data_IF_086853293044
#
_entry.id   IF_086853293044
#
_cell.length_a   1.000
_cell.length_b   1.000
_cell.length_c   1.000
_cell.angle_alpha   90.00
_cell.angle_beta   90.00
_cell.angle_gamma   90.00
#
_symmetry.space_group_name_H-M   'P 1'
#
loop_
_entity.id
_entity.type
_entity.pdbx_description
1 polymer ?
#
# COMPACT_ATOMS: atom_id res chain seq x y z
N UNK A 1 -22.29 16.26 0.71
CA UNK A 1 -20.89 16.80 1.02
C UNK A 1 -20.79 16.34 2.75
N UNK A 2 -19.77 15.63 3.25
CA UNK A 2 -19.48 15.28 4.74
C UNK A 2 -19.07 15.98 5.11
N UNK A 3 -18.44 16.52 6.37
CA UNK A 3 -18.00 17.72 7.08
C UNK A 3 -17.46 16.66 8.56
N UNK A 4 -15.78 16.26 7.84
CA UNK A 4 -14.78 15.59 9.08
C UNK A 4 -15.06 16.69 10.78
N UNK A 5 -15.47 16.49 11.31
CA UNK A 5 -15.45 17.51 12.62
C UNK A 5 -14.27 16.70 13.94
N UNK A 6 -14.17 15.89 13.79
CA UNK A 6 -12.91 15.03 14.67
C UNK A 6 -11.56 15.50 14.14
N UNK A 7 -10.93 15.77 14.98
CA UNK A 7 -9.16 16.28 14.34
C UNK A 7 -8.27 14.88 13.75
N UNK A 8 -7.86 15.40 13.11
CA UNK A 8 -6.43 14.43 12.58
C UNK A 8 -5.62 14.07 13.72
N UNK A 9 -5.39 12.79 14.34
CA UNK A 9 -4.32 12.33 14.95
C UNK A 9 -3.84 10.99 13.89
N UNK A 10 -2.64 10.84 13.92
CA UNK A 10 -2.01 9.83 13.26
C UNK A 10 -2.43 8.55 14.37
N UNK A 11 -2.62 7.24 13.23
CA UNK A 11 -3.27 6.60 13.91
C UNK A 11 -4.65 6.14 14.59
N UNK A 12 -5.26 7.25 14.08
CA UNK A 12 -6.77 7.71 15.22
C UNK A 12 -7.79 8.10 13.57
N UNK A 13 -7.40 7.49 12.27
CA UNK A 13 -8.02 8.02 10.71
C UNK A 13 -9.52 7.22 11.11
N UNK A 14 -9.27 6.13 11.31
CA UNK A 14 -10.56 5.56 11.39
C UNK A 14 -12.25 6.37 12.33
N UNK A 15 -11.88 7.24 13.34
CA UNK A 15 -12.77 8.12 13.93
C UNK A 15 -13.15 9.39 13.09
N UNK A 16 -12.23 9.53 12.35
CA UNK A 16 -12.96 10.59 11.31
C UNK A 16 -13.77 10.05 10.22
N UNK A 17 -13.29 8.80 9.35
CA UNK A 17 -13.93 8.54 8.35
C UNK A 17 -15.13 7.56 8.37
N UNK A 18 -15.04 6.52 9.46
CA UNK A 18 -15.72 4.94 9.78
C UNK A 18 -17.19 6.08 9.75
N UNK A 19 -17.77 6.52 10.95
CA UNK A 19 -19.12 6.61 11.13
C UNK A 19 -20.13 6.86 10.26
N UNK A 20 -19.47 8.04 8.75
CA UNK A 20 -19.65 8.26 7.57
C UNK A 20 -19.59 7.01 6.64
N UNK A 21 -19.07 6.22 6.52
CA UNK A 21 -18.76 4.50 5.80
C UNK A 21 -19.88 3.72 6.31
N UNK A 22 -20.05 3.46 7.82
CA UNK A 22 -21.20 2.84 8.53
C UNK A 22 -22.67 3.83 8.09
N UNK A 23 -22.97 4.95 7.62
CA UNK A 23 -24.04 5.68 7.47
C UNK A 23 -24.16 5.28 5.85
N UNK A 24 -23.27 5.27 5.29
CA UNK A 24 -23.46 4.77 3.56
C UNK A 24 -23.77 3.16 3.45
N UNK A 25 -23.06 2.29 4.18
CA UNK A 25 -23.47 0.80 4.64
C UNK A 25 -25.17 1.11 4.89
N UNK A 26 -25.35 1.30 5.75
CA UNK A 26 -27.06 1.61 6.89
C UNK A 26 -27.56 1.73 5.17
N UNK A 27 -27.18 2.91 4.53
CA UNK A 27 -27.97 3.45 3.39
C UNK A 27 -28.27 2.68 2.23
N UNK A 28 -27.61 2.09 2.00
CA UNK A 28 -27.20 0.85 0.91
C UNK A 28 -28.17 -0.81 1.44
N UNK A 29 -28.12 -0.88 2.76
CA UNK A 29 -29.14 -1.87 3.23
C UNK A 29 -30.54 -1.61 3.44
N UNK A 30 -30.69 -0.19 3.80
CA UNK A 30 -32.05 0.19 3.52
C UNK A 30 -32.80 0.41 1.84
N UNK A 31 -32.14 0.90 1.24
CA UNK A 31 -32.46 1.16 0.35
C UNK A 31 -32.20 0.18 -0.85
N UNK A 32 -31.33 -0.72 -1.27
CA UNK A 32 -31.20 -1.55 -2.27
C UNK A 32 -30.34 -2.87 -0.90
N UNK A 33 -31.27 -3.72 -0.32
CA UNK A 33 -30.32 -4.67 0.22
C UNK A 33 -30.30 -5.83 -0.49
N UNK A 34 -30.79 -6.00 -2.01
CA UNK A 34 -30.01 -7.03 -2.78
C UNK A 34 -28.42 -7.25 -3.34
N UNK A 35 -28.42 -5.92 -3.27
CA UNK A 35 -26.79 -5.74 -3.48
C UNK A 35 -26.03 -4.89 -2.12
N UNK A 36 -26.54 -5.89 -1.29
CA UNK A 36 -25.64 -5.87 -0.08
C UNK A 36 -23.81 -6.41 -0.44
N UNK A 37 -23.39 -6.08 -0.19
CA UNK A 37 -21.78 -6.22 -0.21
C UNK A 37 -21.97 -7.67 0.51
N UNK A 38 -20.91 -8.99 0.40
CA UNK A 38 -20.39 -9.89 1.00
C UNK A 38 -18.89 -9.18 1.66
N UNK A 39 -18.48 -8.50 1.51
CA UNK A 39 -17.17 -8.20 1.53
C UNK A 39 -17.04 -6.90 1.14
N UNK A 40 -16.26 -6.09 1.93
CA UNK A 40 -15.62 -5.13 1.86
C UNK A 40 -13.94 -5.00 1.90
N UNK A 41 -13.29 -4.23 0.67
CA UNK A 41 -12.19 -4.01 0.34
C UNK A 41 -12.25 -2.56 0.46
N UNK A 42 -11.16 -1.94 1.20
CA UNK A 42 -11.45 -0.95 2.18
C UNK A 42 -9.99 -0.05 2.17
N UNK A 43 -10.38 1.20 1.58
CA UNK A 43 -8.41 1.77 1.38
C UNK A 43 -8.06 1.80 2.55
N UNK A 44 -7.34 1.33 3.08
CA UNK A 44 -6.52 1.61 4.37
C UNK A 44 -5.64 0.61 5.21
N UNK A 45 -5.50 0.60 6.12
CA UNK A 45 -4.89 -0.66 7.21
C UNK A 45 -6.30 -1.10 7.59
N UNK A 46 -6.08 -2.74 8.17
CA UNK A 46 -7.11 -3.61 8.95
C UNK A 46 -5.91 -3.22 10.00
N UNK A 47 -5.33 -4.78 10.51
CA UNK A 47 -4.79 -5.22 11.93
C UNK A 47 -2.99 -5.02 11.58
N UNK A 48 -2.95 -4.65 10.52
CA UNK A 48 -1.87 -3.93 10.32
C UNK A 48 -1.56 -2.29 10.99
N UNK A 49 -1.69 -2.24 12.29
CA UNK A 49 -1.86 -1.10 12.71
C UNK A 49 -1.20 -0.55 14.09
N UNK A 50 -1.04 0.25 13.99
CA UNK A 50 -0.45 1.12 15.88
C UNK A 50 -1.39 0.23 16.64
N UNK A 51 -2.47 0.23 16.94
CA UNK A 51 -3.15 -0.78 17.61
C UNK A 51 -3.66 -2.07 17.14
N UNK A 52 -3.32 -2.25 16.33
CA UNK A 52 -4.26 -3.70 15.48
C UNK A 52 -5.57 -3.07 15.06
N UNK A 53 -5.92 -2.33 15.50
CA UNK A 53 -7.30 -2.17 14.78
C UNK A 53 -7.51 -0.64 13.73
N UNK A 54 -7.20 -1.00 12.39
CA UNK A 54 -7.49 0.12 11.66
C UNK A 54 -9.00 0.28 10.76
N UNK A 55 -8.87 1.42 10.16
CA UNK A 55 -9.84 1.42 9.33
C UNK A 55 -10.92 0.41 8.98
N UNK A 56 -9.92 -0.45 8.14
CA UNK A 56 -11.25 -1.85 7.92
C UNK A 56 -11.05 -3.00 9.14
N UNK A 57 -10.70 -2.93 10.17
CA UNK A 57 -11.58 -3.51 11.48
C UNK A 57 -12.58 -2.80 11.79
N UNK A 58 -12.11 -1.60 12.21
CA UNK A 58 -13.23 -0.51 12.25
C UNK A 58 -14.72 -0.37 12.43
N UNK A 59 -14.24 -0.30 10.84
CA UNK A 59 -15.71 -0.51 9.99
C UNK A 59 -16.30 -1.94 10.04
N UNK A 60 -15.49 -3.35 10.06
CA UNK A 60 -15.91 -4.47 9.63
C UNK A 60 -16.51 -4.40 11.00
N UNK A 61 -16.30 -4.67 12.07
CA UNK A 61 -16.68 -4.81 13.55
C UNK A 61 -18.14 -4.23 13.65
N UNK A 62 -18.22 -2.62 13.20
CA UNK A 62 -19.50 -1.74 13.36
C UNK A 62 -20.36 -2.22 12.49
N UNK A 63 -19.85 -2.52 11.26
CA UNK A 63 -21.17 -3.26 10.13
C UNK A 63 -21.26 -4.86 10.06
N UNK A 64 -20.85 -5.65 11.53
CA UNK A 64 -20.52 -6.83 10.58
C UNK A 64 -20.02 -7.74 9.53
N UNK A 65 -19.89 -7.15 8.68
CA UNK A 65 -19.58 -7.25 7.40
C UNK A 65 -18.17 -8.21 7.41
N UNK A 66 -17.72 -8.65 6.60
CA UNK A 66 -16.20 -9.15 6.37
C UNK A 66 -15.37 -7.99 5.52
N UNK A 67 -14.57 -7.85 6.20
CA UNK A 67 -13.42 -6.72 5.47
C UNK A 67 -11.99 -6.70 5.84
N UNK A 68 -11.12 -6.54 4.35
CA UNK A 68 -9.90 -6.49 3.71
C UNK A 68 -9.86 -4.89 3.81
N UNK A 69 -8.43 -4.69 4.50
CA UNK A 69 -7.50 -4.06 4.53
C UNK A 69 -6.87 -3.46 3.61
N UNK A 70 -7.02 -2.77 2.73
CA UNK A 70 -5.44 -2.80 0.75
C UNK A 70 -5.30 -1.60 1.73
N UNK A 71 -4.22 -0.90 1.71
CA UNK A 71 -3.46 -0.02 1.58
C UNK A 71 -2.41 0.15 0.65
N UNK A 72 -1.81 1.40 -0.40
CA UNK A 72 -0.82 1.47 -0.75
C UNK A 72 0.67 1.93 -0.24
N UNK A 73 0.52 2.25 1.07
CA UNK A 73 1.88 2.31 1.64
C UNK A 73 1.96 1.55 2.86
N UNK A 74 3.16 1.58 2.95
CA UNK A 74 3.87 0.16 4.16
C UNK A 74 3.42 1.59 5.37
N UNK A 75 2.54 1.07 6.58
CA UNK A 75 3.01 1.59 8.11
C UNK A 75 3.37 0.87 8.54
N UNK A 76 4.68 1.75 9.01
CA UNK A 76 5.77 1.72 9.71
C UNK A 76 4.82 1.12 11.77
N UNK A 77 4.87 -0.29 11.58
CA UNK A 77 4.48 -0.54 12.98
C UNK A 77 5.35 -1.49 13.34
N UNK A 78 5.16 -2.41 14.99
CA UNK A 78 5.93 -3.72 15.35
C UNK A 78 7.07 -3.51 14.55
N UNK A 79 7.69 -3.07 14.32
CA UNK A 79 9.36 -3.23 13.71
C UNK A 79 9.55 -3.11 12.07
N UNK A 80 8.31 -3.17 11.50
CA UNK A 80 7.87 -3.23 10.21
C UNK A 80 8.72 -2.07 9.70
N UNK A 81 9.54 -1.51 8.52
CA UNK A 81 10.51 -0.51 8.30
C UNK A 81 10.46 -0.69 6.63
N UNK A 82 10.20 0.66 5.87
CA UNK A 82 10.85 0.69 4.86
C UNK A 82 12.23 0.52 4.24
N UNK A 83 12.49 -0.18 4.51
CA UNK A 83 14.41 0.05 4.67
C UNK A 83 15.24 -0.90 3.11
N UNK A 84 16.09 -1.10 3.00
CA UNK A 84 16.55 -1.91 1.84
C UNK A 84 16.31 -3.54 2.25
N UNK A 85 16.40 -4.08 3.25
CA UNK A 85 15.93 -5.71 2.78
C UNK A 85 14.46 -5.11 2.75
N UNK A 86 13.42 -4.45 2.94
CA UNK A 86 12.07 -4.45 2.48
C UNK A 86 11.96 -4.03 1.09
N UNK A 87 12.97 -3.12 0.17
CA UNK A 87 13.00 -2.70 -1.25
C UNK A 87 13.45 -4.43 -1.94
N UNK A 88 14.85 -4.91 -0.96
CA UNK A 88 15.07 -6.00 -1.74
C UNK A 88 14.21 -7.28 -1.91
N UNK A 89 13.02 -7.43 -0.76
CA UNK A 89 11.88 -8.50 -1.25
C UNK A 89 11.20 -8.07 -2.44
N UNK A 90 10.66 -6.67 -2.27
CA UNK A 90 10.14 -6.06 -3.11
C UNK A 90 10.22 -6.34 -4.33
N UNK A 91 11.71 -5.83 -4.72
CA UNK A 91 12.68 -6.31 -5.78
C UNK A 91 12.34 -7.90 -6.40
N UNK A 92 12.11 -8.89 -5.68
CA UNK A 92 11.90 -10.15 -5.66
C UNK A 92 10.47 -10.91 -6.44
N UNK A 93 9.91 -9.63 -6.10
CA UNK A 93 8.32 -9.75 -6.67
C UNK A 93 8.55 -9.44 -8.28
N UNK A 94 8.32 -10.84 -9.15
CA UNK A 94 8.11 -10.93 -10.67
C UNK A 94 6.82 -10.45 -11.13
N UNK A 95 6.13 -11.40 -11.15
CA UNK A 95 4.99 -11.77 -11.40
C UNK A 95 3.28 -11.17 -10.62
N UNK A 96 2.31 -11.14 -11.08
CA UNK A 96 0.93 -10.53 -10.56
C UNK A 96 0.60 -11.98 -9.65
N UNK A 97 0.39 -11.73 -8.17
CA UNK A 97 0.29 -12.42 -7.23
C UNK A 97 1.41 -12.95 -6.57
N UNK A 98 2.62 -12.56 -6.66
CA UNK A 98 3.45 -12.78 -6.16
C UNK A 98 3.63 -12.11 -4.48
N UNK A 99 3.79 -12.68 -3.53
CA UNK A 99 3.70 -11.86 -2.34
C UNK A 99 4.52 -12.00 -1.19
N UNK A 100 5.08 -11.22 -0.34
CA UNK A 100 5.80 -11.62 0.90
C UNK A 100 4.82 -11.34 1.93
N UNK A 101 5.20 -12.31 3.07
CA UNK A 101 4.31 -11.49 4.67
C UNK A 101 5.08 -10.97 5.62
N UNK A 102 4.52 -10.28 6.44
CA UNK A 102 4.53 -8.77 6.83
C UNK A 102 4.86 -8.81 8.15
N UNK A 103 6.08 -9.47 8.67
CA UNK A 103 6.22 -10.23 9.82
C UNK A 103 6.85 -9.08 10.81
N UNK A 104 6.30 -8.83 11.80
CA UNK A 104 6.68 -7.62 12.78
C UNK A 104 7.72 -8.14 13.82
N UNK A 105 8.32 -7.33 14.66
CA UNK A 105 9.02 -7.42 15.87
C UNK A 105 8.49 -8.76 16.83
N UNK A 106 7.27 -9.15 16.89
CA UNK A 106 6.46 -9.58 17.88
C UNK A 106 6.70 -11.26 17.50
N UNK A 107 6.89 -11.37 16.26
CA UNK A 107 7.09 -12.40 15.57
C UNK A 107 5.46 -12.79 15.02
N UNK A 108 4.07 -12.08 15.11
CA UNK A 108 3.57 -12.05 14.27
C UNK A 108 2.99 -11.53 12.62
N UNK A 109 1.81 -11.64 11.85
CA UNK A 109 1.97 -11.50 11.00
C UNK A 109 0.89 -10.62 10.71
N UNK A 110 1.31 -9.36 10.18
CA UNK A 110 -0.06 -8.02 10.18
C UNK A 110 -0.16 -8.38 8.97
N UNK A 111 0.51 -8.61 7.82
CA UNK A 111 -0.48 -8.74 6.89
C UNK A 111 0.83 -9.33 5.58
N UNK A 112 0.10 -8.49 4.34
CA UNK A 112 1.37 -9.78 3.30
C UNK A 112 1.22 -7.90 1.88
N UNK A 113 2.17 -7.93 1.72
CA UNK A 113 2.83 -7.10 0.74
C UNK A 113 2.67 -7.89 -0.41
N UNK A 114 2.07 -7.68 -1.31
CA UNK A 114 1.37 -8.46 -2.71
C UNK A 114 1.84 -7.50 -4.29
N UNK A 115 2.25 -8.24 -4.88
CA UNK A 115 2.34 -7.82 -6.41
C UNK A 115 0.88 -7.81 -6.53
N UNK A 116 -0.05 -6.79 -7.17
CA UNK A 116 -1.42 -6.96 -7.25
C UNK A 116 -1.20 -6.79 -9.15
N UNK A 117 -0.45 -6.76 -9.48
CA UNK A 117 -0.48 -6.45 -11.63
C UNK A 117 1.34 -6.60 -11.99
N UNK A 118 1.38 -6.74 -13.08
CA UNK A 118 2.60 -7.50 -13.66
C UNK A 118 3.47 -6.34 -13.60
N UNK A 119 2.94 -5.19 -14.52
CA UNK A 119 3.21 -3.45 -14.78
C UNK A 119 3.25 -2.83 -13.47
N UNK A 120 3.13 -2.90 -12.54
CA UNK A 120 3.39 -2.61 -11.23
C UNK A 120 4.44 -2.83 -10.39
N UNK A 121 5.27 -2.64 -10.17
CA UNK A 121 6.81 -2.23 -8.99
C UNK A 121 6.01 -2.14 -7.28
N UNK A 122 5.40 -1.71 -7.37
CA UNK A 122 4.86 -0.64 -5.97
C UNK A 122 3.54 -1.68 -5.50
N UNK A 123 4.00 -2.64 -4.48
CA UNK A 123 3.32 -3.76 -3.93
C UNK A 123 1.94 -2.98 -3.18
N UNK A 124 0.60 -3.87 -2.91
CA UNK A 124 -0.01 -3.46 -2.15
C UNK A 124 -0.07 -3.76 -0.78
N UNK A 125 -0.49 -2.90 0.40
CA UNK A 125 -0.30 -4.48 1.87
C UNK A 125 -1.45 -4.51 2.65
N UNK A 126 -1.61 -5.82 2.23
CA UNK A 126 -3.14 -6.60 2.47
C UNK A 126 -3.13 -6.89 3.99
N UNK A 127 -4.29 -6.62 4.48
CA UNK A 127 -4.36 -6.56 5.97
C UNK A 127 -5.75 -7.41 6.28
N UNK A 128 -6.06 -8.09 7.19
CA UNK A 128 -7.51 -8.84 7.70
C UNK A 128 -7.76 -7.20 8.14
N UNK A 129 -9.08 -7.06 7.58
CA UNK A 129 -10.27 -5.96 8.86
C UNK A 129 -11.07 -7.03 9.73
N UNK A 130 -12.07 -7.99 9.08
CA UNK A 130 -12.63 -8.56 10.01
C UNK A 130 -13.57 -9.74 9.49
N UNK A 131 -13.54 -11.26 9.69
CA UNK A 131 -14.72 -12.37 9.33
C UNK A 131 -13.66 -12.57 8.50
N UNK A 132 -12.31 -12.51 8.09
CA UNK A 132 -11.88 -12.85 6.73
C UNK A 132 -10.02 -13.81 6.98
N UNK A 133 -9.84 -14.51 6.65
CA UNK A 133 -8.54 -15.14 6.91
C UNK A 133 -7.66 -14.58 6.06
N UNK A 134 -6.52 -14.29 6.30
CA UNK A 134 -5.21 -13.20 5.42
C UNK A 134 -5.18 -13.90 4.18
N UNK A 135 -5.12 -14.98 4.19
CA UNK A 135 -4.90 -15.44 3.09
C UNK A 135 -6.37 -15.31 2.07
N UNK A 136 -7.32 -15.74 2.21
CA UNK A 136 -8.40 -15.02 1.73
C UNK A 136 -8.35 -13.90 1.22
N UNK A 137 -8.17 -12.72 2.30
CA UNK A 137 -7.78 -11.76 1.65
C UNK A 137 -7.36 -11.62 0.60
N UNK A 138 -5.92 -11.90 0.67
CA UNK A 138 -4.84 -11.59 -0.34
C UNK A 138 -5.28 -12.22 -1.82
N UNK A 139 -5.64 -13.74 -2.13
CA UNK A 139 -7.00 -14.00 -2.95
C UNK A 139 -7.50 -13.74 -3.50
N UNK A 140 -8.63 -12.27 -2.73
CA UNK A 140 -9.77 -11.90 -3.28
C UNK A 140 -9.32 -10.55 -3.37
N UNK A 141 -8.00 -10.23 -2.84
CA UNK A 141 -7.64 -8.68 -3.48
C UNK A 141 -7.02 -8.93 -4.84
N UNK A 142 -6.37 -9.94 -5.36
CA UNK A 142 -5.48 -10.38 -6.37
C UNK A 142 -6.72 -10.39 -7.60
N UNK A 143 -7.97 -10.86 -7.28
CA UNK A 143 -8.83 -11.28 -8.14
C UNK A 143 -9.89 -10.41 -8.45
N UNK A 144 -9.54 -9.17 -7.63
CA UNK A 144 -10.10 -7.92 -7.68
C UNK A 144 -9.37 -6.90 -8.36
N UNK A 145 -7.86 -7.14 -8.81
CA UNK A 145 -7.50 -6.23 -9.46
C UNK A 145 -7.31 -6.69 -11.36
N UNK A 146 -7.72 -5.84 -11.70
CA UNK A 146 -7.40 -5.57 -13.15
C UNK A 146 -6.39 -4.71 -13.40
N UNK A 147 -6.11 -3.27 -12.74
CA UNK A 147 -5.19 -3.13 -12.68
C UNK A 147 -4.00 -3.07 -11.21
N UNK A 148 -3.12 -2.49 -11.01
CA UNK A 148 -2.49 -1.69 -9.66
C UNK A 148 -3.30 -1.79 -8.52
N UNK A 149 -4.74 -1.04 -8.40
CA UNK A 149 -5.14 -0.92 -7.21
C UNK A 149 -6.78 -2.05 -7.75
N UNK A 150 -7.43 -2.63 -6.52
CA UNK A 150 -8.47 -3.12 -6.67
C UNK A 150 -9.50 -3.01 -7.28
N UNK A 151 -10.42 -3.00 -8.28
CA UNK A 151 -11.72 -2.41 -8.95
C UNK A 151 -12.64 -1.80 -7.79
N UNK A 152 -12.92 -2.56 -6.92
CA UNK A 152 -13.67 -1.59 -5.40
C UNK A 152 -13.09 -0.52 -5.08
N UNK A 153 -12.21 -0.48 -4.57
CA UNK A 153 -11.11 0.77 -4.12
C UNK A 153 -10.79 1.63 -5.30
N UNK A 154 -10.39 1.10 -6.39
CA UNK A 154 -10.62 2.21 -7.99
C UNK A 154 -11.52 3.25 -7.54
N UNK A 155 -12.86 1.98 -8.10
CA UNK A 155 -14.42 2.98 -8.40
C UNK A 155 -14.46 3.95 -6.96
N UNK A 156 -14.35 3.29 -5.70
CA UNK A 156 -14.37 4.14 -5.15
C UNK A 156 -13.77 5.75 -4.70
N UNK A 157 -12.43 5.71 -5.35
CA UNK A 157 -11.58 6.91 -4.83
C UNK A 157 -11.86 7.55 -6.80
N UNK A 158 -11.99 7.22 -7.62
CA UNK A 158 -12.38 7.63 -8.98
C UNK A 158 -14.03 8.44 -8.54
N UNK A 159 -15.09 7.65 -7.75
CA UNK A 159 -16.43 8.44 -7.98
C UNK A 159 -16.31 9.90 -6.15
N UNK A 160 -15.58 9.45 -5.86
CA UNK A 160 -15.30 10.68 -4.64
C UNK A 160 -14.07 11.80 -4.96
N UNK A 161 -13.80 11.30 -5.73
CA UNK A 161 -13.20 12.48 -6.35
C UNK A 161 -13.98 12.99 -7.73
N UNK A 162 -14.45 12.96 -8.46
CA UNK A 162 -15.39 13.04 -9.36
C UNK A 162 -16.59 13.84 -8.65
N UNK A 163 -17.13 13.21 -7.42
CA UNK A 163 -17.97 14.17 -6.63
C UNK A 163 -17.32 15.54 -5.83
N UNK A 164 -15.98 15.70 -5.32
CA UNK A 164 -15.70 16.73 -5.24
C UNK A 164 -15.27 17.61 -6.03
N UNK A 165 -14.78 17.30 -7.51
CA UNK A 165 -14.68 18.18 -8.20
C UNK A 165 -15.84 18.96 -9.06
N UNK A 166 -17.41 18.33 -8.69
CA UNK A 166 -18.49 18.94 -9.35
C UNK A 166 -19.00 19.93 -7.87
N UNK A 167 -18.74 19.38 -6.74
CA UNK A 167 -19.41 19.94 -5.92
C UNK A 167 -18.38 21.20 -5.14
N UNK A 168 -17.25 21.58 -5.40
CA UNK A 168 -16.25 22.55 -5.57
C UNK A 168 -15.66 23.34 -6.32
N UNK A 169 -16.32 22.97 -7.66
CA UNK A 169 -15.90 23.50 -9.02
C UNK A 169 -14.52 23.89 -9.00
N UNK A 170 -13.98 22.40 -9.45
CA UNK A 170 -12.52 22.86 -9.99
C UNK A 170 -12.89 22.84 -11.40
N UNK A 171 -11.71 23.64 -12.00
CA UNK A 171 -11.88 24.00 -12.93
C UNK A 171 -11.69 23.12 -14.26
N UNK A 172 -12.55 22.79 -15.00
CA UNK A 172 -12.97 21.50 -15.84
C UNK A 172 -11.88 20.90 -16.81
N UNK A 173 -11.58 19.72 -17.16
CA UNK A 173 -10.74 19.31 -18.21
C UNK A 173 -10.20 20.20 -18.93
N UNK A 174 -8.73 20.74 -19.52
CA UNK A 174 -8.88 21.79 -20.35
C UNK A 174 -9.31 21.04 -22.18
N UNK A 175 -10.31 21.88 -22.57
CA UNK A 175 -10.61 21.91 -23.78
C UNK A 175 -10.17 21.17 -25.08
N UNK A 176 -9.74 20.11 -25.48
CA UNK A 176 -9.21 19.60 -26.39
C UNK A 176 -9.13 20.67 -27.99
N UNK A 177 -8.52 22.04 -28.02
CA UNK A 177 -8.47 22.90 -28.92
C UNK A 177 -8.04 24.31 -29.11
N UNK A 178 -7.19 25.00 -27.73
CA UNK A 178 -7.27 25.96 -27.76
C UNK A 178 -5.45 26.57 -27.70
N UNK A 179 -4.96 26.86 -29.03
CA UNK A 179 -3.76 27.15 -29.91
C UNK A 179 -3.06 27.74 -28.40
N UNK A 180 -1.71 27.75 -28.49
CA UNK A 180 -0.71 28.23 -27.85
C UNK A 180 -0.72 29.26 -28.84
N UNK A 181 -1.67 30.54 -28.66
CA UNK A 181 -0.96 32.05 -29.16
C UNK A 181 -0.97 32.90 -27.74
N UNK A 182 -0.02 33.00 -27.39
CA UNK A 182 0.58 34.04 -26.67
C UNK A 182 1.75 34.25 -25.94
N UNK A 183 2.94 34.11 -26.54
CA UNK A 183 4.41 34.16 -26.15
C UNK A 183 4.55 35.86 -25.97
N UNK A 184 3.64 36.04 -24.50
CA UNK A 184 4.12 37.38 -23.95
C UNK A 184 5.25 37.59 -23.39
N UNK A 185 6.00 38.86 -24.08
CA UNK A 185 7.37 39.15 -23.78
C UNK A 185 7.72 39.29 -22.27
N UNK A 186 8.87 38.64 -21.82
CA UNK A 186 9.16 39.25 -20.71
C UNK A 186 10.73 40.14 -20.70
N UNK A 187 10.08 41.56 -20.04
CA UNK A 187 11.41 42.64 -21.15
C UNK A 187 13.30 42.12 -19.86
N UNK A 188 13.67 42.86 -21.64
CA UNK A 188 15.25 42.14 -20.89
C UNK A 188 15.69 43.88 -20.10
N UNK A 189 16.36 42.95 -18.99
CA UNK A 189 17.29 43.85 -18.47
C UNK A 189 18.87 43.56 -18.92
N UNK A 190 19.95 44.33 -19.11
CA UNK A 190 21.29 44.45 -19.80
C UNK A 190 22.05 44.74 -18.70
N UNK A 191 23.15 43.61 -18.39
CA UNK A 191 24.36 44.14 -17.99
C UNK A 191 25.54 43.85 -18.60
N UNK A 192 26.27 44.80 -19.73
CA UNK A 192 27.27 44.61 -19.99
C UNK A 192 28.64 43.28 -20.19
N UNK A 193 28.55 43.19 -21.36
CA UNK A 193 30.24 42.71 -21.56
C UNK A 193 31.66 42.58 -20.88
N UNK A 194 32.18 41.83 -20.65
CA UNK A 194 33.02 40.96 -21.19
C UNK A 194 34.39 41.31 -21.38
N UNK A 195 35.84 41.07 -21.57
CA UNK A 195 35.94 39.68 -22.19
C UNK A 195 37.27 38.85 -21.91
N UNK A 196 37.47 37.58 -22.69
CA UNK A 196 38.34 36.63 -22.30
C UNK A 196 40.17 37.47 -22.27
N UNK A 197 40.91 35.89 -22.21
CA UNK A 197 42.21 34.90 -22.54
C UNK A 197 43.60 35.85 -21.84
N UNK A 198 44.42 34.85 -22.07
CA UNK A 198 45.84 35.06 -22.16
C UNK A 198 46.72 34.37 -21.07
N UNK A 199 47.05 32.92 -20.71
CA UNK A 199 48.54 32.74 -20.94
C UNK A 199 49.70 32.94 -20.35
N UNK A 200 50.18 31.36 -19.82
CA UNK A 200 51.64 31.08 -19.22
C UNK A 200 52.26 31.05 -18.13
N UNK A 201 52.93 30.00 -17.72
CA UNK A 201 53.40 30.14 -16.29
C UNK A 201 53.65 28.39 -15.43
N UNK A 202 54.78 27.80 -16.33
CA UNK A 202 55.83 26.51 -15.65
C UNK A 202 55.78 26.30 -14.84
N UNK A 203 56.00 24.57 -14.93
CA UNK A 203 56.46 23.85 -13.65
C UNK A 203 57.70 24.03 -12.67
N UNK A 204 58.55 23.55 -12.18
CA UNK A 204 58.95 22.11 -11.99
C UNK A 204 58.64 21.08 -10.44
N UNK A 205 58.24 20.27 -10.81
CA UNK A 205 59.06 19.19 -10.39
C UNK A 205 59.24 19.18 -8.76
N UNK A 206 58.98 17.54 -7.95
CA UNK A 206 59.58 16.67 -7.59
C UNK A 206 59.06 15.16 -6.76
N UNK A 207 59.63 13.68 -6.99
CA UNK A 207 59.85 12.49 -6.13
C UNK A 207 58.29 12.55 -5.84
N UNK A 208 58.09 11.24 -5.12
CA UNK A 208 58.63 9.73 -5.18
C UNK A 208 57.70 8.49 -5.13
N UNK A 209 58.57 7.52 -4.98
CA UNK A 209 57.79 6.28 -5.50
C UNK A 209 57.48 5.92 -3.48
N UNK A 210 55.72 5.27 -3.17
CA UNK A 210 55.76 3.72 -3.20
C UNK A 210 55.38 3.61 -2.23
N UNK A 211 54.93 2.06 -1.22
CA UNK A 211 54.35 1.14 -2.38
C UNK A 211 53.11 0.72 -1.88
N UNK A 212 52.23 -0.18 -3.21
CA UNK A 212 50.51 -1.04 -2.57
C UNK A 212 50.97 -1.86 -1.41
N UNK A 213 50.43 -2.24 -0.53
CA UNK A 213 49.62 -3.53 0.08
C UNK A 213 47.94 -3.48 0.01
N UNK A 214 47.77 -4.78 -0.70
CA UNK A 214 46.25 -5.06 -1.18
C UNK A 214 45.98 -6.37 0.32
N UNK A 215 44.84 -6.70 0.38
CA UNK A 215 44.06 -7.10 1.40
C UNK A 215 43.97 -8.14 2.32
N UNK A 216 43.78 -8.32 3.51
CA UNK A 216 43.44 -9.47 3.92
C UNK A 216 42.17 -10.43 4.43
N UNK A 217 41.88 -11.43 3.86
CA UNK A 217 40.54 -12.12 3.58
C UNK A 217 39.68 -12.44 5.16
N UNK A 218 38.87 -13.24 4.93
CA UNK A 218 37.86 -13.48 6.12
C UNK A 218 37.59 -14.28 7.05
N UNK A 219 37.07 -13.92 8.03
CA UNK A 219 36.39 -14.73 9.00
C UNK A 219 35.49 -15.64 8.54
N UNK A 220 35.11 -16.70 8.97
CA UNK A 220 33.61 -17.86 8.68
C UNK A 220 32.63 -17.68 9.84
N UNK A 221 31.72 -17.59 9.89
CA UNK A 221 30.74 -18.41 10.59
C UNK A 221 29.33 -18.09 9.62
N UNK A 222 28.33 -19.46 9.80
CA UNK A 222 27.15 -19.59 9.53
C UNK A 222 26.53 -19.76 8.17
N UNK A 223 27.02 -20.43 7.60
CA UNK A 223 25.58 -21.47 7.01
C UNK A 223 24.46 -21.75 7.24
N UNK A 224 23.64 -21.65 7.05
CA UNK A 224 22.11 -22.20 7.30
C UNK A 224 21.28 -21.88 5.83
N UNK A 225 21.20 -23.16 5.30
CA UNK A 225 20.65 -23.56 3.87
C UNK A 225 18.96 -22.93 4.04
N UNK A 226 18.35 -22.03 2.52
CA UNK A 226 17.47 -22.30 2.39
C UNK A 226 17.34 -23.46 1.81
N UNK A 227 16.13 -24.51 2.24
CA UNK A 227 14.93 -25.49 1.83
C UNK A 227 14.47 -25.56 3.32
N UNK A 228 13.24 -25.27 3.59
CA UNK A 228 11.96 -26.11 4.04
C UNK A 228 10.64 -25.12 4.00
N UNK A 229 10.29 -24.59 2.68
CA UNK A 229 8.55 -24.66 3.19
C UNK A 229 8.10 -25.35 1.48
N UNK A 230 7.88 -26.30 1.56
CA UNK A 230 7.10 -27.04 0.07
C UNK A 230 7.23 -28.37 0.56
N UNK A 231 6.02 -28.82 0.89
CA UNK A 231 5.48 -30.26 1.02
C UNK A 231 4.71 -29.86 2.60
N UNK A 232 3.42 -29.69 2.70
CA UNK A 232 2.84 -30.39 3.87
C UNK A 232 0.99 -30.24 3.58
N UNK A 233 0.68 -30.69 2.03
CA UNK A 233 -0.60 -30.99 1.53
C UNK A 233 -0.81 -32.42 2.14
N UNK A 234 -1.53 -32.26 3.07
CA UNK A 234 -1.81 -34.22 3.50
C UNK A 234 -3.14 -33.90 4.12
N UNK A 235 -4.26 -33.62 3.72
CA UNK A 235 -5.43 -34.33 4.17
C UNK A 235 -6.02 -34.80 5.60
N UNK A 236 -6.90 -33.24 6.37
CA UNK A 236 -7.35 -33.53 7.53
C UNK A 236 -8.93 -34.01 6.58
N UNK A 237 -9.47 -35.45 6.61
CA UNK A 237 -10.91 -35.93 6.54
C UNK A 237 -11.41 -35.02 7.71
N UNK A 238 -12.44 -34.49 7.23
CA UNK A 238 -13.74 -33.91 7.75
C UNK A 238 -14.44 -35.29 8.20
N UNK A 239 -15.06 -35.86 9.53
CA UNK A 239 -15.72 -36.37 10.04
C UNK A 239 -16.93 -35.79 10.74
N UNK A 240 -17.94 -35.69 10.44
CA UNK A 240 -19.32 -35.37 11.06
C UNK A 240 -19.81 -36.26 12.32
N UNK A 241 -19.96 -36.02 13.21
CA UNK A 241 -20.54 -36.36 14.23
C UNK A 241 -21.95 -35.87 14.32
N UNK A 242 -22.68 -36.81 14.61
CA UNK A 242 -24.39 -36.67 15.46
C UNK A 242 -24.27 -36.31 16.96
N UNK A 243 -25.45 -35.27 16.87
CA UNK A 243 -26.50 -35.81 17.66
C UNK A 243 -27.40 -34.52 18.43
N UNK A 244 -28.86 -34.99 17.84
CA UNK A 244 -29.38 -34.14 18.80
C UNK A 244 -29.90 -33.85 20.10
N UNK A 245 -29.85 -33.21 20.43
CA UNK A 245 -30.28 -32.92 22.07
C UNK A 245 -31.66 -32.45 21.87
N UNK A 246 -32.95 -32.72 21.71
CA UNK A 246 -34.33 -32.31 22.45
C UNK A 246 -34.57 -32.72 23.72
N UNK A 247 -34.54 -31.80 24.82
CA UNK A 247 -35.42 -31.97 26.41
C UNK A 247 -35.99 -30.93 26.59
N UNK A 248 -37.18 -31.67 26.50
CA UNK A 248 -38.41 -30.74 27.41
C UNK A 248 -38.20 -30.58 28.66
N UNK A 249 -38.66 -28.92 29.23
CA UNK A 249 -39.39 -28.60 29.97
C UNK A 249 -40.31 -27.07 29.41
#
# INVERSE_FOLDING_TARGET
MVSLTAPYLSGFLAFREVPFLVDAVRRLQEKQPSLMPQVLLVDGNGVLHHRGFGVACHLGVLTDLPCVGVAKKLLQVDGLENNALHKDKIRLLRARGDAFPLRGRSGAILGVALKSHDHSTKPLYVSVGHKISLEAAVRLTRSCCRFRIPEPVRQADIRSRDYIRRTLGGPGPPTPGQERSQRAQRPEVCSTRGPAELGQGRAPEAHSQGPRTRPEGPDPCARASEQDLALGLCELRLRPGPQQATLRR
#
